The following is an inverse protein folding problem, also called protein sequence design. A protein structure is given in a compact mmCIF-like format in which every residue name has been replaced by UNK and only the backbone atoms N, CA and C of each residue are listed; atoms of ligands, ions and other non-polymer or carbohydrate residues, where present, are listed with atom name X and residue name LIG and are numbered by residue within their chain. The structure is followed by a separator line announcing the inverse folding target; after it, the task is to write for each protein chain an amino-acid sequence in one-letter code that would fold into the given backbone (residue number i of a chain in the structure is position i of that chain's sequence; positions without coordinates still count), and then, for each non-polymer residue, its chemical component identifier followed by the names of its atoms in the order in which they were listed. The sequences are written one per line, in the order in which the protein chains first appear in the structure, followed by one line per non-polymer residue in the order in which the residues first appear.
data_IF_132989359869
#
_entry.id   IF_132989359869
#
_cell.length_a   1.000
_cell.length_b   1.000
_cell.length_c   1.000
_cell.angle_alpha   90.00
_cell.angle_beta   90.00
_cell.angle_gamma   90.00
#
_symmetry.space_group_name_H-M   'P 1'
#
loop_
_entity.id
_entity.type
_entity.pdbx_description
1 polymer ?
#
# COMPACT_ATOMS: atom_id res chain seq x y z
N UNK A 1 -1.90 21.51 19.02
CA UNK A 1 -2.55 20.35 19.30
C UNK A 1 -2.43 19.64 18.49
N UNK A 2 -2.33 18.22 18.63
CA UNK A 2 -2.13 17.04 17.15
C UNK A 2 -3.70 16.40 17.50
N UNK A 3 -4.07 17.03 15.95
CA UNK A 3 -5.06 16.53 15.37
C UNK A 3 -5.20 15.00 15.25
N UNK A 4 -5.80 14.14 16.09
CA UNK A 4 -5.85 12.95 15.51
C UNK A 4 -7.21 12.75 14.15
N UNK A 5 -7.24 12.30 13.13
CA UNK A 5 -7.76 12.00 12.19
C UNK A 5 -8.86 10.35 12.38
N UNK A 6 -9.49 10.49 12.36
CA UNK A 6 -10.91 9.79 12.84
C UNK A 6 -11.81 9.16 11.71
N UNK A 7 -12.03 8.27 11.26
CA UNK A 7 -12.57 7.46 10.16
C UNK A 7 -13.70 6.82 10.74
N UNK A 8 -15.25 7.34 10.63
CA UNK A 8 -16.17 6.17 11.39
C UNK A 8 -16.65 5.38 9.94
N UNK A 9 -16.89 4.35 10.45
CA UNK A 9 -18.24 3.12 9.17
C UNK A 9 -19.22 2.89 10.11
N UNK A 10 -20.16 3.62 10.01
CA UNK A 10 -21.43 3.31 10.73
C UNK A 10 -22.34 2.05 10.38
N UNK A 11 -22.27 1.51 10.97
CA UNK A 11 -23.24 0.22 11.05
C UNK A 11 -24.85 0.69 11.09
N UNK A 12 -25.64 -0.15 11.05
CA UNK A 12 -27.47 0.14 11.12
C UNK A 12 -27.45 0.18 11.90
N UNK A 13 -26.78 0.08 13.21
CA UNK A 13 -26.83 -0.62 14.81
C UNK A 13 -26.02 0.29 15.18
N UNK A 14 -26.73 1.49 15.88
CA UNK A 14 -26.32 2.26 17.02
C UNK A 14 -25.48 1.99 18.47
N UNK A 15 -26.44 0.79 18.81
CA UNK A 15 -26.60 0.35 19.92
C UNK A 15 -24.84 -0.70 20.34
N UNK A 16 -24.12 -0.83 19.19
CA UNK A 16 -22.79 -1.81 19.43
C UNK A 16 -21.83 -0.84 19.35
N UNK A 17 -20.87 -0.87 20.43
CA UNK A 17 -19.79 -0.39 20.77
C UNK A 17 -18.55 -0.48 19.26
N UNK A 18 -17.96 0.56 18.62
CA UNK A 18 -17.28 0.11 17.42
C UNK A 18 -16.06 -0.46 17.82
N UNK A 19 -15.66 -1.36 17.39
CA UNK A 19 -14.41 -1.89 16.95
C UNK A 19 -13.27 -0.97 16.87
N UNK A 20 -12.45 -0.09 17.67
CA UNK A 20 -11.15 0.47 17.42
C UNK A 20 -9.77 0.19 17.02
N UNK A 21 -9.52 0.13 15.94
CA UNK A 21 -8.20 0.52 14.86
C UNK A 21 -7.52 1.52 14.91
N UNK A 22 -6.29 1.56 15.94
CA UNK A 22 -5.36 2.62 15.98
C UNK A 22 -4.49 2.12 15.02
N UNK A 23 -4.42 3.17 14.37
CA UNK A 23 -3.17 3.38 12.32
C UNK A 23 -4.13 2.84 11.34
N UNK A 24 -4.04 3.92 10.93
CA UNK A 24 -4.39 3.92 9.41
C UNK A 24 -3.64 3.45 7.68
N UNK A 25 -2.69 2.91 8.53
CA UNK A 25 -1.74 2.34 7.31
C UNK A 25 -2.61 0.99 6.78
N UNK A 26 -1.41 0.60 5.72
CA UNK A 26 -2.13 -0.80 4.69
C UNK A 26 -2.58 -1.93 5.79
N UNK A 27 -2.25 -2.37 6.74
CA UNK A 27 -2.72 -3.36 7.81
C UNK A 27 -3.78 -2.90 8.20
N UNK A 28 -4.29 -1.67 9.15
CA UNK A 28 -5.32 -1.27 9.95
C UNK A 28 -6.03 -1.32 8.69
N UNK A 29 -6.21 -0.15 7.87
CA UNK A 29 -7.25 0.02 6.70
C UNK A 29 -7.23 -1.53 6.06
N UNK A 30 -7.09 -2.31 5.87
CA UNK A 30 -7.66 -3.75 5.29
C UNK A 30 -8.29 -4.26 6.79
N UNK A 31 -7.87 -4.39 7.68
CA UNK A 31 -8.96 -5.11 9.07
C UNK A 31 -9.94 -4.08 8.32
N UNK A 32 -10.07 -3.04 8.58
CA UNK A 32 -11.04 -1.93 8.67
C UNK A 32 -12.19 -2.23 7.88
N UNK A 33 -11.61 -2.82 6.66
CA UNK A 33 -12.16 -3.22 5.31
C UNK A 33 -13.42 -4.58 5.52
N UNK A 34 -12.18 -5.18 5.87
CA UNK A 34 -12.99 -6.47 6.16
C UNK A 34 -13.79 -6.42 7.09
N UNK A 35 -13.97 -6.00 8.20
CA UNK A 35 -14.92 -5.95 9.82
C UNK A 35 -16.39 -4.85 9.01
N UNK A 36 -15.83 -4.20 8.22
CA UNK A 36 -16.96 -3.29 7.94
C UNK A 36 -17.94 -3.98 6.88
N UNK A 37 -17.18 -4.65 6.26
CA UNK A 37 -18.01 -5.83 5.46
C UNK A 37 -18.40 -6.38 6.10
N UNK A 38 -17.79 -6.87 6.97
CA UNK A 38 -18.72 -8.07 7.74
C UNK A 38 -19.87 -7.43 8.61
N UNK A 39 -20.07 -6.28 8.73
CA UNK A 39 -21.02 -5.64 9.35
C UNK A 39 -21.05 -5.13 10.37
N UNK A 40 -19.61 -4.98 11.01
CA UNK A 40 -19.28 -4.28 12.00
C UNK A 40 -19.39 -2.58 11.81
N UNK A 41 -19.36 -2.16 13.37
CA UNK A 41 -18.94 -0.58 14.00
C UNK A 41 -17.49 -0.76 14.07
N UNK A 42 -16.84 -0.06 13.28
CA UNK A 42 -15.70 0.16 13.09
C UNK A 42 -14.73 1.93 13.60
N UNK A 43 -13.90 2.07 13.99
CA UNK A 43 -13.28 3.84 14.19
C UNK A 43 -11.95 3.27 13.87
N UNK A 44 -11.14 4.19 13.26
CA UNK A 44 -9.73 4.01 12.97
C UNK A 44 -9.21 5.56 13.11
N UNK A 45 -8.32 5.10 14.54
CA UNK A 45 -7.16 6.39 14.50
C UNK A 45 -5.86 6.44 14.13
N UNK A 46 -5.71 7.50 13.51
CA UNK A 46 -4.68 7.54 12.99
C UNK A 46 -4.11 9.36 13.88
N UNK A 47 -2.46 9.08 13.94
CA UNK A 47 -1.85 10.23 14.41
C UNK A 47 -1.71 11.55 13.33
N UNK A 48 -1.36 11.14 11.93
CA UNK A 48 -1.27 12.11 10.94
C UNK A 48 -2.33 13.01 10.30
N UNK A 49 -2.24 13.63 9.57
CA UNK A 49 -2.99 14.17 8.95
C UNK A 49 -3.48 13.69 7.58
N UNK A 50 -3.03 12.30 7.07
CA UNK A 50 -3.38 11.41 5.98
C UNK A 50 -3.11 10.07 6.31
N UNK A 51 -3.61 9.28 5.51
CA UNK A 51 -4.17 7.90 5.74
C UNK A 51 -3.07 6.70 4.90
N UNK A 52 -2.85 5.51 4.86
CA UNK A 52 -1.89 4.81 4.24
C UNK A 52 -0.89 4.66 4.55
N UNK A 53 -0.06 5.64 5.81
CA UNK A 53 1.49 5.33 6.38
C UNK A 53 2.56 5.24 5.35
N UNK A 54 3.45 4.10 5.16
CA UNK A 54 4.34 4.13 4.47
C UNK A 54 4.03 3.71 2.83
N UNK A 55 2.61 3.35 2.68
CA UNK A 55 2.06 3.42 1.13
C UNK A 55 1.47 4.87 0.66
N UNK A 56 1.71 5.68 1.36
CA UNK A 56 0.75 6.87 1.38
C UNK A 56 1.46 8.03 0.57
N UNK A 57 1.04 8.69 -0.36
CA UNK A 57 1.76 9.87 -1.63
C UNK A 57 1.39 11.10 -1.27
N UNK A 58 1.96 11.74 -1.15
CA UNK A 58 2.21 12.95 -0.61
C UNK A 58 1.70 14.47 -2.16
N UNK A 59 1.44 15.53 -2.44
CA UNK A 59 1.70 16.65 -2.95
C UNK A 59 2.50 16.94 -2.93
N UNK A 60 3.70 17.46 -4.10
CA UNK A 60 4.59 18.01 -3.96
C UNK A 60 5.29 19.19 -5.36
N UNK A 61 4.55 20.21 -5.10
CA UNK A 61 4.64 20.84 -6.47
C UNK A 61 4.53 20.66 -7.87
N UNK A 62 2.99 20.41 -7.47
CA UNK A 62 2.03 19.65 -8.50
C UNK A 62 2.74 18.31 -8.99
N UNK A 63 3.42 17.60 -8.27
CA UNK A 63 3.76 15.88 -8.80
C UNK A 63 3.12 15.37 -7.28
N UNK A 64 2.63 13.95 -7.64
CA UNK A 64 2.18 13.13 -6.40
C UNK A 64 3.82 12.67 -6.38
N UNK A 65 3.91 12.14 -5.12
CA UNK A 65 5.50 11.56 -4.41
C UNK A 65 4.93 11.09 -3.41
N UNK A 66 5.17 9.57 -3.87
CA UNK A 66 5.10 8.24 -2.76
C UNK A 66 6.37 8.12 -1.84
N UNK A 67 5.67 8.29 -0.22
CA UNK A 67 6.78 8.21 0.75
C UNK A 67 7.36 7.11 0.86
N UNK A 68 7.11 5.72 0.28
CA UNK A 68 7.66 4.61 0.34
C UNK A 68 7.41 4.03 -0.94
N UNK A 69 7.95 2.09 -0.59
CA UNK A 69 8.15 1.28 -2.18
C UNK A 69 6.49 1.24 -2.12
N UNK A 70 6.14 1.96 -3.66
CA UNK A 70 4.61 1.03 -4.04
C UNK A 70 4.88 0.54 -4.84
N UNK A 71 5.35 -0.47 -5.62
CA UNK A 71 5.22 -1.73 -5.78
C UNK A 71 4.78 -2.97 -4.69
N UNK A 72 3.96 -3.26 -5.77
CA UNK A 72 2.91 -4.44 -4.77
C UNK A 72 3.04 -5.32 -5.82
N UNK A 73 3.19 -6.55 -5.57
CA UNK A 73 2.71 -7.78 -6.53
C UNK A 73 1.24 -7.79 -6.44
N UNK A 74 0.82 -7.44 -7.48
CA UNK A 74 -0.53 -7.68 -7.37
C UNK A 74 -1.05 -8.66 -8.20
N UNK A 75 -1.16 -9.77 -7.91
CA UNK A 75 -1.50 -10.83 -8.79
C UNK A 75 -3.00 -11.90 -7.70
N UNK A 76 -3.67 -12.72 -8.57
CA UNK A 76 -4.79 -13.64 -7.75
C UNK A 76 -4.64 -13.88 -6.81
N UNK A 77 -3.08 -14.37 -6.08
CA UNK A 77 -3.14 -15.30 -4.91
C UNK A 77 -2.48 -14.26 -4.09
N UNK A 78 -2.59 -13.05 -4.18
CA UNK A 78 -1.87 -11.96 -3.29
C UNK A 78 -3.31 -11.41 -1.85
N UNK A 79 -2.22 -11.43 -0.73
CA UNK A 79 -3.42 -11.13 0.23
C UNK A 79 -3.99 -9.81 -0.30
N UNK A 80 -3.52 -9.00 -0.64
CA UNK A 80 -4.09 -7.20 -0.86
C UNK A 80 -5.07 -7.85 -2.14
N UNK A 81 -5.11 -8.96 -3.13
CA UNK A 81 -6.09 -9.27 -4.21
C UNK A 81 -7.43 -9.64 -3.58
N UNK A 82 -7.09 -10.83 -2.53
CA UNK A 82 -8.04 -11.16 -1.84
C UNK A 82 -9.33 -10.49 -1.15
N UNK A 83 -8.18 -9.35 -0.08
CA UNK A 83 -9.62 -8.40 0.55
C UNK A 83 -10.16 -7.38 -0.44
N UNK A 84 -9.45 -7.08 -1.34
CA UNK A 84 -9.89 -6.06 -2.37
C UNK A 84 -11.03 -6.54 -3.02
N UNK A 85 -11.29 -8.00 -3.28
CA UNK A 85 -12.27 -9.47 -3.68
C UNK A 85 -13.41 -9.27 -2.63
N UNK A 86 -13.20 -9.78 -1.86
CA UNK A 86 -13.81 -9.93 -0.58
C UNK A 86 -14.78 -8.33 -0.16
N UNK A 87 -14.30 -7.14 0.04
CA UNK A 87 -14.78 -6.11 0.09
C UNK A 87 -15.35 -5.74 -1.52
N UNK A 88 -15.53 -6.14 -2.62
CA UNK A 88 -16.20 -6.09 -3.65
C UNK A 88 -15.50 -5.13 -4.64
N UNK A 89 -13.90 -4.59 -4.31
CA UNK A 89 -13.41 -2.97 -4.99
C UNK A 89 -12.55 -3.18 -5.32
N UNK A 90 -12.06 -4.66 -6.15
CA UNK A 90 -10.97 -5.00 -7.42
C UNK A 90 -11.22 -4.62 -8.31
N UNK A 91 -12.48 -3.92 -9.21
CA UNK A 91 -13.03 -3.92 -10.41
C UNK A 91 -12.77 -2.00 -10.51
N UNK A 92 -12.60 -1.18 -9.01
CA UNK A 92 -12.01 0.28 -9.15
C UNK A 92 -10.87 0.19 -9.34
N UNK A 93 -9.83 -0.17 -9.19
CA UNK A 93 -8.22 -0.03 -9.47
C UNK A 93 -8.02 -0.38 -10.65
N UNK A 94 -7.15 0.83 -10.97
CA UNK A 94 -6.23 0.73 -11.83
C UNK A 94 -5.24 1.01 -11.87
N UNK A 95 -4.41 -0.54 -12.54
CA UNK A 95 -3.56 -1.13 -12.69
C UNK A 95 -2.43 -0.38 -13.63
N UNK A 96 -1.41 0.25 -12.81
CA UNK A 96 -0.45 0.23 -14.42
C UNK A 96 1.34 -0.88 -13.90
N UNK A 97 1.09 -1.40 -15.02
CA UNK A 97 1.90 -2.46 -15.25
C UNK A 97 3.60 -1.37 -15.33
N UNK A 98 4.68 -1.86 -14.39
CA UNK A 98 5.72 -1.68 -14.19
C UNK A 98 6.62 -2.63 -15.02
N UNK A 99 7.21 -2.66 -15.97
CA UNK A 99 7.84 -3.15 -17.34
C UNK A 99 9.33 -3.16 -16.83
N UNK A 100 9.64 -2.09 -16.65
CA UNK A 100 11.06 -1.59 -16.24
C UNK A 100 11.14 -0.66 -14.80
N UNK A 101 12.13 -1.17 -14.40
CA UNK A 101 12.79 -0.86 -12.94
C UNK A 101 14.26 -0.23 -13.65
N UNK A 102 14.41 0.88 -12.94
CA UNK A 102 16.29 1.43 -12.95
C UNK A 102 16.53 1.77 -11.67
N UNK A 103 17.57 1.69 -11.62
CA UNK A 103 18.09 2.39 -9.89
C UNK A 103 19.47 3.42 -10.49
N UNK A 104 19.75 4.44 -9.82
CA UNK A 104 20.88 5.31 -9.95
C UNK A 104 21.69 4.90 -9.47
N UNK A 105 22.92 4.63 -9.75
CA UNK A 105 24.15 4.74 -9.16
C UNK A 105 25.84 5.34 -10.16
N UNK A 106 25.79 6.89 -10.18
CA UNK A 106 26.90 7.17 -11.01
C UNK A 106 26.24 7.03 -12.40
N UNK A 107 25.28 6.80 -12.70
CA UNK A 107 24.45 6.80 -13.77
C UNK A 107 22.75 5.62 -13.67
N UNK A 108 22.33 5.44 -14.53
CA UNK A 108 20.95 4.86 -14.95
C UNK A 108 21.22 3.44 -15.05
N UNK A 109 20.97 2.20 -13.90
CA UNK A 109 20.86 0.87 -14.65
C UNK A 109 19.88 0.15 -14.41
N UNK A 110 19.62 -1.08 -15.20
CA UNK A 110 18.44 -1.23 -15.28
C UNK A 110 18.27 -2.72 -14.20
N UNK A 111 17.26 -2.77 -13.38
CA UNK A 111 16.70 -3.50 -12.87
C UNK A 111 17.15 -4.98 -13.27
N UNK A 112 18.17 -6.01 -12.66
CA UNK A 112 17.72 -7.17 -13.44
C UNK A 112 16.73 -8.11 -13.61
N UNK A 113 16.33 -8.93 -14.61
CA UNK A 113 14.69 -9.66 -14.78
C UNK A 113 15.30 -11.20 -14.43
N UNK A 114 16.89 -11.32 -14.49
CA UNK A 114 17.08 -12.74 -14.37
C UNK A 114 18.60 -13.20 -14.18
N UNK A 115 18.70 -14.63 -14.13
CA UNK A 115 20.45 -14.90 -13.51
C UNK A 115 21.33 -14.12 -14.75
N UNK A 116 21.22 -14.33 -16.14
CA UNK A 116 22.13 -13.66 -17.02
C UNK A 116 22.07 -11.47 -17.05
N UNK A 117 21.17 -11.29 -16.65
CA UNK A 117 20.98 -9.85 -16.03
C UNK A 117 22.19 -9.40 -15.38
N UNK A 118 21.92 -10.53 -14.23
CA UNK A 118 22.62 -10.01 -13.04
C UNK A 118 24.08 -10.75 -13.19
N UNK A 119 24.73 -11.33 -14.18
CA UNK A 119 26.12 -11.83 -14.91
C UNK A 119 26.56 -10.85 -15.43
N UNK A 120 25.71 -9.87 -16.30
CA UNK A 120 26.37 -8.69 -16.92
C UNK A 120 26.40 -7.38 -16.01
N UNK A 121 25.45 -7.55 -14.79
CA UNK A 121 25.95 -5.93 -14.18
C UNK A 121 27.11 -5.86 -13.59
N UNK A 122 27.91 -4.39 -13.94
CA UNK A 122 29.11 -4.37 -13.62
C UNK A 122 29.44 -3.83 -12.24
N UNK A 123 27.79 -3.76 -11.46
CA UNK A 123 28.13 -2.43 -10.60
C UNK A 123 28.36 -3.70 -9.64
N UNK A 124 27.95 -5.37 -9.66
CA UNK A 124 28.78 -6.25 -8.97
C UNK A 124 29.80 -7.06 -8.69
N UNK A 125 30.88 -6.45 -8.52
CA UNK A 125 32.33 -7.91 -8.33
C UNK A 125 31.93 -9.43 -9.30
N UNK A 126 32.34 -9.51 -9.87
CA UNK A 126 32.19 -11.29 -10.63
C UNK A 126 32.28 -11.81 -9.35
N UNK A 127 33.15 -12.07 -8.08
CA UNK A 127 32.77 -12.46 -7.21
C UNK A 127 31.81 -12.71 -6.37
N UNK A 128 31.54 -12.29 -6.56
CA UNK A 128 29.98 -11.69 -5.74
C UNK A 128 28.32 -11.97 -6.40
N UNK A 129 28.47 -12.47 -7.85
CA UNK A 129 27.32 -12.61 -9.03
C UNK A 129 27.42 -14.29 -8.44
#
# INVERSE_FOLDING_TARGET
MNSVSQIKANSKNSLIKPIIIVGAGVGGLSIAALLVNDGHNVSVYEKSDRVGGRTASMEFKNHILDNGFHIMPFYKKSAVYKILKDVKIESKLKLAIVDKIAFYDNGFHTYPKGITDILKMSLIPFKSR
#
